data_IF_350100873857
#
_entry.id   IF_350100873857
#
_cell.length_a   1.000
_cell.length_b   1.000
_cell.length_c   1.000
_cell.angle_alpha   90.00
_cell.angle_beta   90.00
_cell.angle_gamma   90.00
#
_symmetry.space_group_name_H-M   'P 1'
#
loop_
_entity.id
_entity.type
_entity.pdbx_description
1 polymer ?
#
# COMPACT_ATOMS: atom_id res chain seq x y z
N UNK A 1 15.74 17.28 -26.72
CA UNK A 1 14.93 16.46 -25.77
C UNK A 1 16.28 15.35 -25.11
N UNK A 2 17.27 15.36 -26.01
CA UNK A 2 18.10 14.21 -25.47
C UNK A 2 19.45 14.50 -24.49
N UNK A 3 19.41 15.83 -24.15
CA UNK A 3 20.26 16.02 -23.01
C UNK A 3 19.85 16.32 -21.86
N UNK A 4 18.61 16.28 -21.24
CA UNK A 4 18.38 16.02 -20.00
C UNK A 4 18.82 14.89 -19.07
N UNK A 5 18.04 13.67 -20.02
CA UNK A 5 18.07 12.06 -19.54
C UNK A 5 19.46 11.95 -19.42
N UNK A 6 20.65 12.22 -20.06
CA UNK A 6 21.87 11.88 -19.85
C UNK A 6 22.38 12.52 -18.58
N UNK A 7 22.15 13.81 -18.11
CA UNK A 7 22.43 14.44 -16.82
C UNK A 7 21.98 13.77 -15.70
N UNK A 8 20.68 13.09 -15.66
CA UNK A 8 20.00 12.11 -14.68
C UNK A 8 20.64 10.86 -14.83
N UNK A 9 21.22 10.62 -15.64
CA UNK A 9 21.78 8.93 -15.63
C UNK A 9 22.56 8.29 -14.50
N UNK A 10 22.92 9.40 -14.00
CA UNK A 10 24.25 9.10 -12.66
C UNK A 10 23.11 9.38 -11.14
N UNK A 11 22.30 10.12 -11.15
CA UNK A 11 21.74 10.25 -10.41
C UNK A 11 20.54 9.18 -10.31
N UNK A 12 20.38 8.22 -11.40
CA UNK A 12 19.69 6.99 -11.29
C UNK A 12 20.22 5.99 -11.21
N UNK A 13 21.67 5.42 -11.11
CA UNK A 13 22.73 4.98 -10.96
C UNK A 13 22.89 5.00 -9.69
N UNK A 14 22.80 6.45 -8.90
CA UNK A 14 23.10 6.38 -7.34
C UNK A 14 21.87 5.71 -6.69
N UNK A 15 20.66 6.15 -6.92
CA UNK A 15 18.86 5.75 -6.59
C UNK A 15 18.72 3.84 -6.65
N UNK A 16 19.38 3.53 -7.79
CA UNK A 16 19.89 2.19 -8.07
C UNK A 16 20.79 1.19 -7.24
N UNK A 17 21.90 2.08 -7.06
CA UNK A 17 22.71 1.32 -5.89
C UNK A 17 22.17 1.27 -3.96
N UNK A 18 21.48 2.44 -3.95
CA UNK A 18 20.52 2.79 -2.14
C UNK A 18 19.64 1.93 -2.68
N UNK A 19 18.87 1.27 -3.67
CA UNK A 19 18.05 0.67 -3.80
C UNK A 19 18.08 -0.67 -3.74
N UNK A 20 19.62 -1.50 -4.20
CA UNK A 20 20.22 -2.66 -4.27
C UNK A 20 20.68 -3.17 -2.86
N UNK A 21 20.75 -1.98 -2.18
CA UNK A 21 21.86 -2.18 -0.75
C UNK A 21 20.42 -2.39 0.31
N UNK A 22 19.71 -1.38 0.33
CA UNK A 22 18.66 -1.83 0.77
C UNK A 22 17.83 -2.82 0.83
N UNK A 23 17.58 -3.86 -0.76
CA UNK A 23 17.40 -5.13 -0.32
C UNK A 23 18.06 -5.77 -0.38
N UNK A 24 19.12 -5.72 -0.06
CA UNK A 24 20.27 -6.52 0.19
C UNK A 24 20.14 -6.91 1.40
N UNK A 25 20.19 -5.43 2.24
CA UNK A 25 19.95 -5.27 3.45
C UNK A 25 18.83 -6.54 4.45
N UNK A 26 17.30 -6.56 3.24
CA UNK A 26 16.26 -7.61 3.54
C UNK A 26 16.55 -8.69 3.59
N UNK A 27 17.19 -9.34 2.71
CA UNK A 27 17.81 -10.00 2.22
C UNK A 27 18.57 -11.13 2.89
N UNK A 28 19.74 -10.05 3.75
CA UNK A 28 20.23 -10.49 4.64
C UNK A 28 19.96 -11.06 6.11
N UNK A 29 18.32 -10.07 6.31
CA UNK A 29 17.60 -10.26 7.32
C UNK A 29 18.19 -9.60 8.51
N UNK A 30 18.88 -8.35 8.31
CA UNK A 30 19.47 -7.11 8.91
C UNK A 30 18.19 -6.09 8.78
N UNK A 31 17.54 -5.83 8.30
CA UNK A 31 15.99 -5.28 8.24
C UNK A 31 15.27 -6.50 8.71
N UNK A 32 14.50 -6.32 9.73
CA UNK A 32 13.53 -6.55 10.36
C UNK A 32 12.00 -6.93 9.48
N UNK A 33 11.26 -7.71 9.01
CA UNK A 33 10.68 -8.39 8.46
C UNK A 33 9.55 -8.58 9.53
N UNK A 34 8.41 -8.09 9.35
CA UNK A 34 6.87 -8.87 10.38
C UNK A 34 6.76 -9.44 9.73
N UNK A 35 6.99 -11.01 10.23
CA UNK A 35 5.76 -12.10 10.13
C UNK A 35 4.15 -11.95 10.49
N UNK A 36 3.17 -12.24 9.79
CA UNK A 36 1.80 -12.21 10.35
C UNK A 36 1.02 -13.48 10.42
N UNK A 37 0.18 -14.10 11.43
CA UNK A 37 -0.57 -15.47 11.64
C UNK A 37 -1.34 -15.37 10.80
N UNK A 38 -1.95 -14.64 9.89
CA UNK A 38 -3.00 -14.56 8.75
C UNK A 38 -2.43 -14.35 7.30
N UNK A 39 -3.15 -14.95 6.69
CA UNK A 39 -2.86 -15.04 5.08
C UNK A 39 -2.88 -13.60 4.82
N UNK A 40 -1.74 -12.86 3.88
CA UNK A 40 -1.72 -11.81 3.34
C UNK A 40 -0.90 -11.77 2.11
N UNK A 41 -2.03 -10.70 1.26
CA UNK A 41 -1.64 -10.85 0.00
C UNK A 41 -1.34 -9.25 -0.17
N UNK A 42 -0.30 -8.89 -0.72
CA UNK A 42 0.50 -7.91 -0.99
C UNK A 42 0.16 -7.36 -2.51
N UNK A 43 -0.44 -6.20 -3.04
CA UNK A 43 -0.76 -5.85 -4.51
C UNK A 43 0.32 -4.51 -4.62
N UNK A 44 1.54 -4.39 -4.90
CA UNK A 44 2.02 -3.43 -4.94
C UNK A 44 2.98 -3.55 -6.75
N UNK A 45 3.29 -2.07 -7.08
CA UNK A 45 3.72 -2.01 -8.33
C UNK A 45 5.36 -1.78 -8.53
N UNK A 46 6.25 -2.03 -9.48
CA UNK A 46 7.80 -1.87 -9.51
C UNK A 46 7.82 0.24 -10.25
N UNK A 47 6.81 0.29 -10.73
CA UNK A 47 6.74 1.49 -11.83
C UNK A 47 6.09 3.12 -10.63
N UNK A 48 6.05 4.01 -10.50
CA UNK A 48 5.21 5.50 -10.00
C UNK A 48 4.66 5.91 -11.15
N UNK A 49 3.46 5.43 -11.39
CA UNK A 49 2.36 6.29 -11.80
C UNK A 49 1.47 5.52 -11.75
N UNK A 50 -0.23 5.53 -12.49
CA UNK A 50 -1.38 5.13 -12.50
C UNK A 50 -1.35 3.58 -13.19
N UNK A 51 -0.82 2.42 -12.68
CA UNK A 51 -0.05 1.55 -12.86
C UNK A 51 -1.15 0.48 -12.79
N UNK A 52 -2.73 -0.33 -12.49
CA UNK A 52 -3.61 -0.37 -12.65
C UNK A 52 -3.88 -1.48 -10.95
N UNK A 53 -3.19 -1.05 -9.99
CA UNK A 53 -3.34 -1.33 -8.46
C UNK A 53 -4.65 -1.61 -8.24
N UNK A 54 -5.47 -0.56 -8.11
CA UNK A 54 -6.41 -0.13 -7.76
C UNK A 54 -7.39 -1.06 -8.64
N UNK A 55 -7.62 -1.13 -10.07
CA UNK A 55 -8.22 -2.24 -10.41
C UNK A 55 -8.16 -3.54 -10.08
N UNK A 56 -6.29 -3.87 -9.96
CA UNK A 56 -6.29 -5.50 -9.05
C UNK A 56 -6.91 -5.63 -8.11
N UNK A 57 -6.93 -4.34 -6.60
CA UNK A 57 -7.15 -4.97 -5.75
C UNK A 57 -9.00 -4.49 -5.83
N UNK A 58 -9.65 -4.11 -6.40
CA UNK A 58 -10.58 -4.32 -6.60
C UNK A 58 -11.24 -5.49 -6.77
N UNK A 59 -10.46 -6.56 -7.69
CA UNK A 59 -10.65 -7.34 -8.99
C UNK A 59 -10.64 -9.06 -7.09
N UNK A 60 -9.48 -8.56 -6.52
CA UNK A 60 -9.42 -9.66 -5.50
C UNK A 60 -10.62 -9.27 -4.68
N UNK A 61 -11.02 -8.02 -4.11
CA UNK A 61 -11.95 -7.81 -3.40
C UNK A 61 -13.10 -8.61 -3.69
N UNK A 62 -13.45 -8.73 -4.91
CA UNK A 62 -14.90 -9.49 -5.48
C UNK A 62 -14.32 -10.44 -5.43
N UNK A 63 -13.65 -11.40 -5.78
CA UNK A 63 -13.56 -12.69 -5.66
C UNK A 63 -13.41 -13.00 -4.35
N UNK A 64 -12.95 -12.61 -3.51
CA UNK A 64 -12.51 -12.96 -2.29
C UNK A 64 -14.05 -12.60 -0.90
N UNK A 65 -14.73 -11.59 -1.30
CA UNK A 65 -15.52 -11.27 -0.47
C UNK A 65 -16.76 -12.53 -0.47
N UNK A 66 -17.11 -12.99 -1.01
CA UNK A 66 -17.99 -14.05 -1.08
C UNK A 66 -17.70 -15.12 0.02
N UNK A 67 -16.23 -15.50 -0.58
CA UNK A 67 -15.38 -16.74 0.56
C UNK A 67 -15.14 -16.63 1.71
N UNK A 68 -14.99 -15.18 1.83
CA UNK A 68 -13.63 -15.02 2.84
C UNK A 68 -13.92 -13.54 3.40
N UNK A 69 -13.87 -13.76 4.74
CA UNK A 69 -13.72 -12.07 5.75
C UNK A 69 -12.64 -11.25 5.14
N UNK A 70 -12.54 -10.57 4.52
CA UNK A 70 -11.14 -9.96 4.04
C UNK A 70 -11.48 -8.32 4.45
N UNK A 71 -10.07 -7.99 4.68
CA UNK A 71 -9.93 -6.17 5.14
C UNK A 71 -9.02 -6.22 4.28
N UNK A 72 -8.98 -4.80 3.49
CA UNK A 72 -8.21 -4.02 2.67
C UNK A 72 -6.92 -3.46 3.59
N UNK A 73 -5.91 -3.59 3.23
CA UNK A 73 -5.01 -2.01 4.20
C UNK A 73 -4.28 -1.35 3.20
N UNK A 74 -4.90 0.20 2.96
CA UNK A 74 -4.34 0.99 2.22
C UNK A 74 -3.20 1.89 3.17
N UNK A 75 -1.92 2.40 2.38
CA UNK A 75 -1.86 3.64 3.08
C UNK A 75 -2.34 4.69 3.67
N UNK A 76 -3.82 4.90 2.90
CA UNK A 76 -4.65 6.49 2.54
C UNK A 76 -3.94 7.68 2.59
N UNK A 77 -2.94 7.74 1.19
CA UNK A 77 -2.21 8.49 0.66
C UNK A 77 -3.64 10.03 0.67
N UNK A 78 -2.63 11.28 0.98
CA UNK A 78 -3.50 12.51 0.72
C UNK A 78 -4.22 12.62 2.29
N UNK A 79 -4.69 11.59 3.33
CA UNK A 79 -5.26 12.22 4.56
C UNK A 79 -4.43 13.19 5.26
N UNK A 80 -5.24 13.42 6.12
CA UNK A 80 -4.80 14.52 6.90
C UNK A 80 -4.78 13.87 8.66
N UNK A 81 -5.83 12.60 8.65
CA UNK A 81 -5.35 11.90 9.85
C UNK A 81 -4.23 11.17 10.16
N UNK A 82 -3.40 10.73 11.64
CA UNK A 82 -2.22 9.60 11.74
C UNK A 82 -2.95 8.69 12.40
N UNK A 83 -2.01 7.55 12.27
CA UNK A 83 -2.13 6.64 12.50
C UNK A 83 -3.18 5.49 11.91
N UNK A 84 -3.78 4.20 12.89
CA UNK A 84 -4.33 3.33 12.42
C UNK A 84 -5.90 3.63 12.33
N UNK A 85 -6.21 3.79 11.38
CA UNK A 85 -8.10 4.09 11.44
C UNK A 85 -8.62 3.01 10.38
N UNK A 86 -10.07 2.07 10.95
CA UNK A 86 -10.45 1.33 10.36
C UNK A 86 -12.13 2.46 9.62
N UNK A 87 -12.12 2.23 8.29
CA UNK A 87 -13.25 2.79 7.36
C UNK A 87 -14.56 2.70 8.15
N UNK A 88 -15.29 3.67 8.46
CA UNK A 88 -16.97 3.82 8.97
C UNK A 88 -17.71 4.21 8.04
N UNK A 89 -18.91 4.26 7.97
CA UNK A 89 -19.84 4.84 6.88
C UNK A 89 -19.95 6.06 7.20
N UNK A 90 -19.46 6.93 8.25
CA UNK A 90 -19.02 8.53 8.16
C UNK A 90 -17.97 9.00 7.94
N UNK A 91 -16.75 8.33 7.38
CA UNK A 91 -15.64 8.25 6.84
C UNK A 91 -15.39 9.23 5.86
N UNK A 92 -14.40 10.23 5.62
CA UNK A 92 -14.39 11.31 4.64
C UNK A 92 -12.73 11.25 3.72
N UNK A 93 -12.53 11.61 2.08
CA UNK A 93 -11.53 11.71 1.93
C UNK A 93 -10.39 12.47 2.56
N UNK A 94 -10.76 12.85 3.43
CA UNK A 94 -9.72 13.81 4.11
C UNK A 94 -9.19 13.09 5.62
N UNK A 95 -10.42 12.08 6.02
CA UNK A 95 -9.72 10.89 7.17
C UNK A 95 -8.99 9.71 6.33
N UNK A 96 -9.60 9.07 5.22
CA UNK A 96 -8.56 8.16 4.65
C UNK A 96 -7.83 7.92 3.62
N UNK A 97 -8.09 8.84 3.03
CA UNK A 97 -7.59 9.32 1.94
C UNK A 97 -8.33 8.76 0.61
N UNK A 98 -7.97 9.31 -0.60
CA UNK A 98 -8.70 9.44 -1.71
C UNK A 98 -8.84 7.79 -2.28
N UNK A 99 -7.68 6.79 -2.20
CA UNK A 99 -7.44 5.50 -3.02
C UNK A 99 -8.83 4.67 -1.71
N UNK A 100 -8.61 4.49 -0.80
CA UNK A 100 -9.63 4.02 0.45
C UNK A 100 -11.01 4.59 0.55
N UNK A 101 -11.72 5.69 -0.04
CA UNK A 101 -12.53 6.07 -0.14
C UNK A 101 -13.29 6.03 -1.12
N UNK A 102 -12.58 5.53 -2.50
CA UNK A 102 -13.21 4.94 -3.60
C UNK A 102 -13.42 3.57 -3.38
N UNK A 103 -12.76 3.18 -2.59
CA UNK A 103 -12.80 1.70 -2.41
C UNK A 103 -14.08 1.28 -1.40
N UNK A 104 -14.14 2.22 -0.19
CA UNK A 104 -15.55 1.93 0.34
C UNK A 104 -16.54 2.25 -0.69
N UNK A 105 -16.59 3.47 -1.26
CA UNK A 105 -18.29 3.48 -2.05
C UNK A 105 -18.57 2.23 -2.96
N UNK A 106 -17.46 1.41 -3.42
CA UNK A 106 -17.41 0.57 -4.09
C UNK A 106 -17.99 -0.88 -3.86
N UNK A 107 -17.07 -0.89 -2.15
CA UNK A 107 -17.20 -1.96 -1.67
C UNK A 107 -17.88 -1.70 0.04
N UNK A 108 -18.92 -1.14 0.07
CA UNK A 108 -19.54 -0.44 1.04
C UNK A 108 -19.38 -1.75 2.46
N UNK A 109 -19.36 -2.78 2.03
CA UNK A 109 -19.96 -4.30 2.86
C UNK A 109 -18.20 -4.60 3.63
N UNK A 110 -16.81 -3.78 2.51
CA UNK A 110 -15.39 -4.03 2.63
C UNK A 110 -15.14 -3.95 3.93
N UNK A 111 -14.35 -4.48 4.96
CA UNK A 111 -13.79 -3.75 5.83
C UNK A 111 -12.27 -2.83 5.37
N UNK A 112 -12.20 -1.26 5.52
CA UNK A 112 -11.06 -0.80 4.86
C UNK A 112 -10.38 -0.21 6.22
N UNK A 113 -8.97 -0.77 6.33
CA UNK A 113 -8.56 -0.10 6.83
C UNK A 113 -7.35 0.83 6.57
N UNK A 114 -6.64 2.02 6.99
CA UNK A 114 -5.82 2.81 6.77
C UNK A 114 -4.50 2.83 7.46
N UNK A 115 -3.23 2.66 7.27
CA UNK A 115 -2.41 2.95 7.94
C UNK A 115 -1.04 3.47 7.44
N UNK A 116 -0.49 4.32 7.56
CA UNK A 116 0.95 4.68 7.36
C UNK A 116 1.81 3.56 7.09
N UNK A 117 2.30 3.30 8.28
CA UNK A 117 3.43 1.48 9.03
C UNK A 117 1.96 0.42 8.74
N UNK A 118 2.24 -0.37 7.72
CA UNK A 118 1.29 -1.42 7.53
C UNK A 118 1.25 -2.36 8.79
N UNK A 119 2.40 -2.62 9.44
CA UNK A 119 2.59 -3.33 10.73
C UNK A 119 2.29 -2.74 11.78
N UNK A 120 1.64 -1.35 11.91
CA UNK A 120 0.78 -1.06 12.89
C UNK A 120 -0.44 -1.71 12.72
N UNK A 121 -0.85 -1.84 11.84
CA UNK A 121 -2.46 -2.32 11.69
C UNK A 121 -2.82 -3.66 12.14
N UNK A 122 -1.77 -4.30 12.61
CA UNK A 122 -1.66 -5.09 13.02
C UNK A 122 -1.34 -5.74 14.37
N UNK A 123 -1.47 -4.82 15.28
CA UNK A 123 -1.07 -5.07 17.21
C UNK A 123 -2.46 -5.59 17.19
N UNK A 124 -2.05 -6.72 17.99
CA UNK A 124 -2.93 -7.98 18.55
C UNK A 124 -3.33 -6.04 20.08
N UNK A 125 -4.98 -6.22 19.68
CA UNK A 125 -5.65 -5.58 20.93
C UNK A 125 -5.10 -6.43 22.52
#
# INVERSE_FOLDING_TARGET
MFRIRRLLLPLSWLYATIMALRNKLFDFGILSATSYQLPVISVGNLTVGGTGKTPVTEHLLQLLLPAKRCATLSRGYGRKTNGVIISGASDNFTTIGDEPMQMKLKFPHATIAVAEKRWMAWKPC
#
